data_IF_350133887502
#
_entry.id   IF_350133887502
#
_cell.length_a   1.000
_cell.length_b   1.000
_cell.length_c   1.000
_cell.angle_alpha   90.00
_cell.angle_beta   90.00
_cell.angle_gamma   90.00
#
_symmetry.space_group_name_H-M   'P 1'
#
loop_
_entity.id
_entity.type
_entity.pdbx_description
1 polymer ?
#
# COMPACT_ATOMS: atom_id res chain seq x y z
N UNK A 1 4.18 -12.75 -6.45
CA UNK A 1 3.63 -12.34 -7.00
C UNK A 1 3.04 -12.54 -8.31
N UNK A 2 1.69 -12.11 -8.36
CA UNK A 2 0.35 -12.29 -9.32
C UNK A 2 1.15 -12.39 -10.75
N UNK A 3 0.03 -13.46 -11.29
CA UNK A 3 0.29 -13.72 -12.61
C UNK A 3 -0.01 -12.66 -13.62
N UNK A 4 -0.18 -11.56 -13.69
CA UNK A 4 -0.32 -10.62 -14.39
C UNK A 4 0.77 -9.78 -14.49
N UNK A 5 1.76 -10.11 -13.07
CA UNK A 5 3.02 -9.05 -13.29
C UNK A 5 4.05 -9.71 -13.78
N UNK A 6 4.44 -9.29 -14.96
CA UNK A 6 5.51 -9.38 -15.65
C UNK A 6 7.10 -8.62 -15.29
N UNK A 7 7.95 -9.21 -14.39
CA UNK A 7 9.14 -8.39 -14.13
C UNK A 7 9.77 -8.39 -15.53
N UNK A 8 10.66 -7.44 -15.36
CA UNK A 8 12.02 -6.97 -16.17
C UNK A 8 13.56 -7.51 -15.40
N UNK A 9 14.38 -7.85 -15.89
CA UNK A 9 16.09 -7.96 -15.51
C UNK A 9 15.99 -6.64 -14.35
N UNK A 10 15.64 -5.22 -14.83
CA UNK A 10 15.59 -3.88 -14.31
C UNK A 10 15.27 -4.04 -13.16
N UNK A 11 13.71 -4.26 -13.03
CA UNK A 11 12.88 -4.02 -11.94
C UNK A 11 13.31 -5.41 -10.62
N UNK A 12 13.35 -6.86 -11.19
CA UNK A 12 14.24 -7.51 -10.28
C UNK A 12 15.71 -6.85 -9.57
N UNK A 13 16.30 -6.70 -10.27
CA UNK A 13 17.73 -6.13 -9.79
C UNK A 13 17.06 -4.82 -8.75
N UNK A 14 16.39 -4.24 -8.95
CA UNK A 14 16.01 -2.95 -7.97
C UNK A 14 14.84 -3.27 -7.04
N UNK A 15 14.28 -4.70 -7.31
CA UNK A 15 13.62 -5.03 -5.91
C UNK A 15 14.22 -5.56 -5.09
N UNK A 16 15.77 -6.10 -5.54
CA UNK A 16 16.62 -6.98 -4.53
C UNK A 16 17.25 -5.79 -3.72
N UNK A 17 17.77 -4.41 -4.12
CA UNK A 17 18.21 -3.55 -3.72
C UNK A 17 17.21 -2.97 -2.76
N UNK A 18 15.98 -2.80 -2.68
CA UNK A 18 14.62 -2.59 -1.81
C UNK A 18 15.31 -3.42 -0.69
N UNK A 19 14.99 -4.65 -1.01
CA UNK A 19 14.80 -5.94 0.33
C UNK A 19 16.27 -5.89 0.87
N UNK A 20 17.12 -5.54 0.33
CA UNK A 20 18.43 -5.32 0.69
C UNK A 20 18.87 -3.95 1.86
N UNK A 21 17.94 -2.91 1.51
CA UNK A 21 17.89 -1.65 2.30
C UNK A 21 19.29 -0.67 1.31
N UNK A 22 19.47 -1.24 0.05
CA UNK A 22 20.69 -0.61 -0.86
C UNK A 22 19.60 0.38 -1.48
N UNK A 23 18.44 0.30 -1.71
CA UNK A 23 17.35 1.44 -2.30
C UNK A 23 16.29 1.68 -1.66
N UNK A 24 15.72 3.47 -1.51
CA UNK A 24 14.73 3.35 -1.13
C UNK A 24 13.15 4.23 -1.86
N UNK A 25 12.36 4.02 -1.62
CA UNK A 25 11.54 4.56 -2.26
C UNK A 25 10.70 5.88 -1.39
N UNK A 26 11.51 6.69 -0.36
CA UNK A 26 11.09 7.59 0.33
C UNK A 26 10.87 8.67 -0.75
N UNK A 27 11.30 8.96 -1.56
CA UNK A 27 11.59 9.70 -2.77
C UNK A 27 10.91 8.71 -4.18
N UNK A 28 10.13 9.40 -4.78
CA UNK A 28 9.73 8.60 -6.31
C UNK A 28 10.47 9.37 -7.58
N UNK A 29 11.35 9.43 -7.50
CA UNK A 29 12.84 9.80 -8.52
C UNK A 29 13.38 9.06 -9.51
N UNK A 30 13.41 7.45 -9.19
CA UNK A 30 13.71 6.73 -10.42
C UNK A 30 12.69 6.22 -11.19
N UNK A 31 11.94 6.98 -12.06
CA UNK A 31 10.51 6.02 -13.17
C UNK A 31 10.72 4.96 -13.59
N UNK A 32 11.84 4.75 -14.02
CA UNK A 32 12.80 3.63 -14.66
C UNK A 32 12.09 2.42 -14.00
N UNK A 33 12.24 2.34 -12.99
CA UNK A 33 12.44 1.08 -11.99
C UNK A 33 10.65 0.43 -11.55
N UNK A 34 9.79 1.32 -12.08
CA UNK A 34 8.58 0.87 -11.44
C UNK A 34 7.45 0.59 -12.62
N UNK A 35 7.61 0.22 -13.47
CA UNK A 35 7.49 -0.69 -14.36
C UNK A 35 7.53 -2.48 -13.84
N UNK A 36 6.67 -3.59 -14.23
CA UNK A 36 5.42 -3.46 -13.96
C UNK A 36 4.69 -2.75 -12.74
N UNK A 37 5.18 -2.99 -11.45
CA UNK A 37 4.47 -2.04 -10.62
C UNK A 37 5.67 -2.36 -9.32
N UNK A 38 5.36 -1.62 -8.19
CA UNK A 38 6.23 -2.45 -6.57
C UNK A 38 4.77 -1.92 -6.07
N UNK A 39 4.69 -3.13 -5.38
CA UNK A 39 3.75 -3.17 -4.07
C UNK A 39 4.25 -3.25 -2.65
N UNK A 40 4.03 -2.65 -1.99
CA UNK A 40 4.02 -2.98 -0.13
C UNK A 40 3.16 -3.08 0.38
N UNK A 41 3.27 -4.50 1.30
CA UNK A 41 2.19 -4.68 2.12
C UNK A 41 2.58 -4.20 3.44
N UNK A 42 2.03 -3.46 4.23
CA UNK A 42 1.95 -3.58 5.87
C UNK A 42 0.99 -3.92 6.70
N UNK A 43 0.91 -4.93 7.42
CA UNK A 43 0.04 -5.94 8.04
C UNK A 43 0.47 -4.99 9.79
N UNK A 44 -0.44 -5.70 11.06
CA UNK A 44 -0.42 -5.70 12.07
C UNK A 44 -0.27 -4.32 12.04
N UNK A 45 -0.28 -3.07 12.08
CA UNK A 45 -0.38 -1.88 12.04
C UNK A 45 -0.47 -1.41 13.78
N UNK A 46 -1.28 -2.05 14.48
CA UNK A 46 -1.96 -1.76 15.75
C UNK A 46 -1.05 -2.40 16.32
N UNK A 47 -0.05 -3.03 16.28
CA UNK A 47 1.54 -3.09 16.85
C UNK A 47 2.74 -1.89 16.93
N UNK A 48 2.18 -1.30 16.16
CA UNK A 48 2.65 -0.23 15.91
C UNK A 48 2.35 1.51 16.43
N UNK A 49 1.00 1.80 16.12
CA UNK A 49 0.50 2.44 16.72
C UNK A 49 -0.97 2.15 16.69
N UNK A 50 -2.04 2.94 17.43
CA UNK A 50 -3.78 3.11 16.88
C UNK A 50 -4.05 3.85 16.22
N UNK A 51 -3.51 4.89 15.96
CA UNK A 51 -3.77 5.90 15.02
C UNK A 51 -2.37 5.82 13.69
N UNK A 52 -2.66 4.79 12.65
CA UNK A 52 -1.65 5.37 11.52
C UNK A 52 -1.99 6.74 10.98
N UNK A 53 -0.83 7.10 10.50
CA UNK A 53 -0.41 8.49 9.93
C UNK A 53 0.67 8.28 8.76
N UNK A 54 0.40 8.45 6.87
CA UNK A 54 1.37 8.09 6.07
C UNK A 54 1.13 9.94 5.33
N UNK A 55 2.26 10.17 5.08
CA UNK A 55 2.56 11.59 4.07
C UNK A 55 2.58 11.39 2.88
N UNK A 56 2.79 11.93 1.92
CA UNK A 56 3.08 11.99 0.64
C UNK A 56 3.44 13.62 0.76
N UNK A 57 4.52 14.32 0.07
CA UNK A 57 4.91 15.73 -0.10
C UNK A 57 5.30 15.29 -1.65
N UNK A 58 4.36 16.33 -1.95
CA UNK A 58 4.91 16.61 -3.39
C UNK A 58 6.32 17.61 -3.79
N UNK A 59 6.65 18.24 -5.12
CA UNK A 59 7.65 18.68 -5.19
C UNK A 59 7.48 20.58 -4.88
N UNK A 60 6.04 20.86 -4.97
CA UNK A 60 6.13 22.29 -4.81
C UNK A 60 5.47 22.63 -2.78
N UNK A 61 5.61 21.70 -2.43
CA UNK A 61 5.60 21.34 -0.79
C UNK A 61 4.25 21.35 -0.50
N UNK A 62 3.04 20.92 -1.31
CA UNK A 62 1.76 20.21 -0.74
C UNK A 62 1.99 18.68 0.05
N UNK A 63 1.15 18.97 0.75
CA UNK A 63 1.51 17.54 1.87
C UNK A 63 0.17 16.79 1.72
N UNK A 64 -0.24 15.82 1.07
CA UNK A 64 -0.98 14.61 1.12
C UNK A 64 -1.23 13.91 2.74
N UNK A 65 -2.19 13.71 3.22
CA UNK A 65 -2.03 12.74 4.11
C UNK A 65 -3.21 11.93 4.76
N UNK A 66 -3.23 10.59 4.95
CA UNK A 66 -4.08 9.51 5.37
C UNK A 66 -3.63 8.92 6.58
N UNK A 67 -5.05 9.12 7.26
CA UNK A 67 -5.02 8.85 8.78
C UNK A 67 -6.43 8.29 9.15
N UNK A 68 -6.09 7.22 9.98
CA UNK A 68 -7.14 5.84 10.35
C UNK A 68 -6.88 5.42 11.65
N UNK A 69 -7.76 4.67 11.89
CA UNK A 69 -7.50 3.49 13.51
C UNK A 69 -7.35 2.04 13.29
N UNK A 70 -5.66 1.72 13.58
CA UNK A 70 -5.44 0.29 13.25
C UNK A 70 -6.73 -0.43 13.79
N UNK A 71 -7.37 0.07 14.90
CA UNK A 71 -8.38 -0.97 15.13
C UNK A 71 -9.57 -1.48 14.05
N UNK A 72 -9.76 -0.70 13.30
CA UNK A 72 -10.50 -0.19 12.01
C UNK A 72 -10.28 -1.21 10.76
N UNK A 73 -8.80 -0.78 10.12
CA UNK A 73 -7.95 -1.21 9.09
C UNK A 73 -6.85 -1.25 10.00
N UNK A 74 -6.38 -2.91 9.82
CA UNK A 74 -5.29 -3.40 10.23
C UNK A 74 -3.92 -3.49 9.01
N UNK A 75 -4.45 -3.18 8.33
CA UNK A 75 -3.34 -3.67 6.92
C UNK A 75 -3.30 -2.13 5.84
N UNK A 76 -2.25 -1.84 5.17
CA UNK A 76 -2.12 -0.78 4.28
C UNK A 76 -1.34 -1.40 3.47
N UNK A 77 -1.07 -0.71 2.03
CA UNK A 77 -0.93 -1.21 0.66
C UNK A 77 -0.69 -0.06 0.31
N UNK A 78 0.88 0.38 0.15
CA UNK A 78 1.55 0.83 -1.18
C UNK A 78 1.74 0.82 -2.74
N UNK A 79 1.30 0.83 -3.37
CA UNK A 79 1.21 0.76 -4.77
C UNK A 79 1.79 2.00 -5.47
N UNK A 80 3.02 1.53 -6.57
CA UNK A 80 4.02 2.63 -7.09
C UNK A 80 3.72 2.17 -9.09
N UNK A 81 3.74 2.84 -9.57
CA UNK A 81 3.42 1.95 -11.36
C UNK A 81 3.89 3.13 -11.96
N UNK A 82 4.86 3.27 -12.87
CA UNK A 82 4.94 3.96 -13.58
C UNK A 82 5.19 3.73 -14.95
N UNK A 83 4.53 3.87 -16.46
CA UNK A 83 4.94 3.52 -17.60
C UNK A 83 4.13 3.97 -18.41
N UNK A 84 4.21 3.68 -20.04
CA UNK A 84 3.27 4.98 -20.81
C UNK A 84 1.58 4.76 -20.73
N UNK A 85 1.44 3.77 -20.47
CA UNK A 85 -0.23 4.07 -19.83
C UNK A 85 -0.68 4.33 -18.18
N UNK A 86 0.20 4.34 -17.44
CA UNK A 86 0.17 4.52 -16.06
C UNK A 86 0.89 5.42 -15.35
N UNK A 87 0.73 6.31 -13.99
CA UNK A 87 1.26 6.87 -13.38
C UNK A 87 0.51 7.09 -11.78
N UNK A 88 1.02 6.29 -11.08
CA UNK A 88 0.50 5.49 -10.01
C UNK A 88 1.68 5.78 -8.99
N UNK A 89 0.73 6.94 -7.86
CA UNK A 89 1.54 7.22 -6.49
C UNK A 89 1.11 6.61 -5.37
N UNK A 90 0.37 5.40 -5.52
CA UNK A 90 -0.75 5.41 -4.65
C UNK A 90 0.23 5.44 -3.08
N UNK A 91 0.11 5.87 -1.99
CA UNK A 91 0.93 5.82 -1.04
C UNK A 91 0.79 5.41 0.04
N UNK A 92 -0.63 5.82 0.49
CA UNK A 92 -1.17 4.34 1.30
C UNK A 92 -2.70 3.99 0.97
N UNK A 93 -3.04 3.07 1.37
CA UNK A 93 -4.26 2.19 0.74
C UNK A 93 -4.24 1.50 2.14
N UNK A 94 -5.46 1.78 3.09
CA UNK A 94 -5.75 1.44 3.95
C UNK A 94 -7.14 0.45 4.01
N UNK A 95 -6.45 -1.03 4.51
CA UNK A 95 -7.90 -2.09 4.41
C UNK A 95 -7.77 -2.83 5.85
N UNK A 96 -8.86 -3.51 5.73
CA UNK A 96 -9.03 -5.06 6.51
C UNK A 96 -8.12 -6.06 5.68
N UNK A 97 -7.59 -6.16 5.16
CA UNK A 97 -6.69 -7.34 4.35
C UNK A 97 -5.63 -7.10 3.36
N UNK A 98 -4.75 -7.50 2.59
CA UNK A 98 -4.68 -7.61 1.77
C UNK A 98 -5.16 -7.88 0.00
N UNK A 99 -4.59 -7.24 -0.73
CA UNK A 99 -5.74 -7.05 -1.95
C UNK A 99 -5.10 -8.45 -3.33
N UNK A 100 -4.76 -9.79 -2.19
CA UNK A 100 -4.71 -10.86 -2.85
C UNK A 100 -6.13 -11.81 -3.13
N UNK A 101 -7.59 -11.04 -2.79
CA UNK A 101 -8.00 -11.98 -2.96
C UNK A 101 -8.98 -12.17 -2.13
N UNK A 102 -10.18 -13.22 -2.32
CA UNK A 102 -11.00 -13.33 -1.46
C UNK A 102 -10.46 -14.87 -0.75
N UNK A 103 -10.28 -15.58 -1.43
CA UNK A 103 -9.63 -17.20 -0.71
C UNK A 103 -8.17 -16.89 0.03
N UNK A 104 -7.52 -16.06 -0.34
CA UNK A 104 -6.19 -15.72 -0.01
C UNK A 104 -6.51 -15.04 1.50
N UNK A 105 -7.19 -14.04 1.80
CA UNK A 105 -7.97 -13.47 2.75
C UNK A 105 -8.74 -14.64 3.67
N UNK A 106 -9.79 -15.27 3.12
CA UNK A 106 -9.88 -16.46 4.33
C UNK A 106 -9.26 -17.55 4.68
N UNK A 107 -7.56 -17.72 4.04
CA UNK A 107 -6.65 -18.40 4.14
C UNK A 107 -5.79 -18.28 5.54
N UNK A 108 -5.28 -16.76 5.35
CA UNK A 108 -5.17 -15.84 6.36
C UNK A 108 -5.66 -15.46 7.50
N UNK A 109 -6.92 -15.69 7.71
CA UNK A 109 -8.12 -15.09 8.81
C UNK A 109 -8.40 -13.56 8.81
N UNK A 110 -8.36 -13.23 7.57
CA UNK A 110 -8.76 -11.72 7.49
C UNK A 110 -9.85 -11.44 7.51
N UNK A 111 -10.78 -12.43 6.69
CA UNK A 111 -11.95 -11.99 5.86
C UNK A 111 -13.20 -11.79 7.33
N UNK A 112 -13.66 -10.58 6.87
CA UNK A 112 -14.58 -10.11 7.83
C UNK A 112 -15.89 -10.42 7.64
N UNK A 113 -16.80 -11.13 8.57
CA UNK A 113 -18.47 -11.60 8.27
C UNK A 113 -18.97 -10.55 8.88
N UNK A 114 -20.09 -9.97 8.31
CA UNK A 114 -21.59 -9.55 9.65
C UNK A 114 -22.67 -10.30 9.21
N UNK A 115 -22.74 -10.70 10.32
CA UNK A 115 -24.64 -10.93 10.82
C UNK A 115 -25.74 -10.12 9.59
N UNK A 116 -26.82 -10.53 9.56
CA UNK A 116 -27.99 -9.86 8.84
C UNK A 116 -28.71 -8.65 9.74
N UNK A 117 -28.53 -7.42 9.08
CA UNK A 117 -28.51 -6.46 9.42
C UNK A 117 -27.36 -6.01 10.23
N UNK A 118 -26.31 -6.60 10.69
CA UNK A 118 -24.87 -5.92 10.87
C UNK A 118 -24.41 -4.82 10.15
N UNK A 119 -24.12 -3.67 10.97
CA UNK A 119 -23.09 -2.80 10.42
C UNK A 119 -21.99 -2.78 11.15
N UNK A 120 -21.13 -2.26 10.26
CA UNK A 120 -19.55 -2.08 10.98
C UNK A 120 -19.26 -0.84 9.86
N UNK A 121 -18.60 0.27 10.83
CA UNK A 121 -17.63 1.34 10.55
C UNK A 121 -16.50 1.30 10.38
N UNK A 122 -15.32 2.12 9.25
CA UNK A 122 -14.50 2.59 9.19
C UNK A 122 -14.39 4.17 9.02
N UNK A 123 -13.20 4.74 9.34
CA UNK A 123 -12.80 5.92 9.34
C UNK A 123 -11.19 5.93 9.05
N UNK A 124 -11.69 7.30 7.74
CA UNK A 124 -10.47 7.49 6.78
C UNK A 124 -10.36 8.79 6.65
N UNK A 125 -9.08 9.92 7.01
CA UNK A 125 -8.90 10.91 7.16
C UNK A 125 -7.96 10.59 5.83
N UNK A 126 -8.36 12.09 5.08
CA UNK A 126 -7.18 12.06 3.99
C UNK A 126 -7.67 13.03 3.25
N UNK A 127 -6.64 13.96 2.92
CA UNK A 127 -6.59 15.40 2.35
C UNK A 127 -5.01 15.99 2.23
N UNK A 128 -5.22 17.05 1.50
CA UNK A 128 -4.25 17.79 2.12
C UNK A 128 -4.08 18.58 3.06
N UNK A 129 -2.76 19.42 3.44
CA UNK A 129 -2.87 19.82 4.74
C UNK A 129 -1.68 21.04 4.48
#
# INVERSE_FOLDING_TARGET
>A
MPAHVKPTAQWLAFNQRLLQGEASLATLNEPGFYDPEIVFFADELDRYTDTPEFSMIAPDGTMFVTRFASAELNYVTRWILYNGDQQVAAFALPATCRPEGFLAAQRNGTLLQLEPQQTRTFTVTTGIV
#
